data_IF_996770257998
#
_entry.id   IF_996770257998
#
_cell.length_a   1.000
_cell.length_b   1.000
_cell.length_c   1.000
_cell.angle_alpha   90.00
_cell.angle_beta   90.00
_cell.angle_gamma   90.00
#
_symmetry.space_group_name_H-M   'P 1'
#
loop_
_entity.id
_entity.type
_entity.pdbx_description
1 polymer ?
#
# COMPACT_ATOMS: atom_id res chain seq x y z
N UNK A 1 -15.03 -43.04 52.35
CA UNK A 1 -16.49 -43.73 52.27
C UNK A 1 -16.65 -45.16 50.99
N UNK A 2 -16.59 -46.26 51.17
CA UNK A 2 -16.21 -47.38 49.97
C UNK A 2 -15.32 -47.77 49.34
N UNK A 3 -13.98 -48.39 49.51
CA UNK A 3 -13.95 -50.00 49.89
C UNK A 3 -14.77 -50.39 48.65
N UNK A 4 -14.05 -51.26 47.21
CA UNK A 4 -13.30 -52.31 47.25
C UNK A 4 -12.55 -52.83 45.75
N UNK A 5 -11.52 -53.22 46.17
CA UNK A 5 -10.73 -54.10 45.28
C UNK A 5 -11.01 -55.42 45.03
N UNK A 6 -11.16 -55.47 43.58
CA UNK A 6 -10.67 -57.07 43.40
C UNK A 6 -10.23 -57.54 41.90
N UNK A 7 -8.85 -58.05 41.92
CA UNK A 7 -8.39 -58.64 40.29
C UNK A 7 -9.25 -59.65 39.93
N UNK A 8 -8.58 -60.22 38.84
CA UNK A 8 -7.99 -61.21 38.26
C UNK A 8 -9.84 -61.98 37.02
N UNK A 9 -9.66 -62.49 36.06
CA UNK A 9 -8.71 -62.86 35.05
C UNK A 9 -9.83 -62.83 33.67
N UNK A 10 -8.88 -63.14 32.39
CA UNK A 10 -8.35 -63.63 31.65
C UNK A 10 -8.54 -64.71 30.88
N UNK A 11 -9.07 -65.14 29.97
CA UNK A 11 -8.59 -66.11 28.67
C UNK A 11 -9.11 -65.41 27.36
N UNK A 12 -7.96 -65.72 26.13
CA UNK A 12 -8.58 -65.29 24.83
C UNK A 12 -9.23 -66.09 24.28
N UNK A 13 -9.46 -66.28 22.83
CA UNK A 13 -10.51 -66.79 21.97
C UNK A 13 -10.16 -66.01 20.24
N UNK A 14 -9.46 -66.37 19.50
CA UNK A 14 -9.11 -66.32 18.27
C UNK A 14 -9.50 -66.89 17.06
N UNK A 15 -9.20 -65.93 16.19
CA UNK A 15 -9.86 -65.66 14.36
C UNK A 15 -11.26 -66.39 13.74
N UNK A 16 -11.29 -66.20 13.00
CA UNK A 16 -11.50 -66.33 11.82
C UNK A 16 -10.98 -64.94 10.84
N UNK A 17 -9.99 -64.91 9.21
CA UNK A 17 -10.07 -64.16 8.11
C UNK A 17 -10.75 -65.07 7.33
N UNK A 18 -12.11 -64.78 6.33
CA UNK A 18 -12.50 -65.45 5.66
C UNK A 18 -12.29 -64.97 4.05
N UNK A 19 -11.53 -65.03 2.60
CA UNK A 19 -11.61 -64.55 1.81
C UNK A 19 -12.30 -65.64 0.92
N UNK A 20 -13.08 -64.74 0.15
CA UNK A 20 -13.66 -65.40 -1.62
C UNK A 20 -14.38 -64.67 -2.26
N UNK A 21 -13.92 -64.32 -3.40
CA UNK A 21 -13.95 -64.93 -4.60
C UNK A 21 -14.85 -64.58 -5.85
N UNK A 22 -14.49 -64.02 -6.28
CA UNK A 22 -14.96 -63.38 -8.29
C UNK A 22 -16.40 -63.94 -8.19
N UNK A 23 -17.14 -62.75 -8.68
CA UNK A 23 -18.04 -62.98 -10.14
C UNK A 23 -17.94 -61.91 -10.99
N UNK A 24 -17.63 -62.39 -12.27
CA UNK A 24 -17.70 -62.13 -13.82
C UNK A 24 -18.78 -61.27 -14.17
N UNK A 25 -18.73 -60.54 -15.13
CA UNK A 25 -19.53 -60.09 -15.96
C UNK A 25 -21.17 -59.12 -15.96
N UNK A 26 -21.42 -57.94 -16.29
CA UNK A 26 -21.64 -57.66 -17.35
C UNK A 26 -21.41 -56.47 -18.14
N UNK A 27 -21.02 -56.26 -19.11
CA UNK A 27 -20.66 -55.07 -19.96
C UNK A 27 -21.35 -54.50 -20.59
N UNK A 28 -21.97 -53.70 -20.96
CA UNK A 28 -22.96 -52.90 -22.32
C UNK A 28 -21.73 -52.00 -22.91
N UNK A 29 -22.07 -51.62 -23.95
CA UNK A 29 -21.42 -50.98 -24.84
C UNK A 29 -20.84 -49.45 -24.84
N UNK A 30 -19.66 -49.04 -25.12
CA UNK A 30 -19.21 -47.85 -25.05
C UNK A 30 -19.94 -46.88 -25.93
N UNK A 31 -20.82 -46.15 -26.00
CA UNK A 31 -20.85 -44.91 -27.10
C UNK A 31 -19.64 -43.92 -26.90
N UNK A 32 -19.20 -43.56 -27.96
CA UNK A 32 -17.85 -42.39 -27.66
C UNK A 32 -18.42 -41.13 -27.26
N UNK A 33 -18.50 -40.16 -26.37
CA UNK A 33 -18.05 -38.71 -26.04
C UNK A 33 -17.69 -38.45 -27.19
N UNK A 34 -18.75 -37.93 -28.11
CA UNK A 34 -18.20 -36.83 -29.41
C UNK A 34 -17.17 -35.57 -28.97
N UNK A 35 -16.04 -35.57 -29.46
CA UNK A 35 -15.46 -34.48 -29.52
C UNK A 35 -15.47 -33.11 -30.14
N UNK A 36 -16.03 -32.68 -28.45
CA UNK A 36 -16.07 -30.81 -29.12
C UNK A 36 -15.37 -30.51 -29.50
N UNK A 37 -15.56 -30.38 -31.22
CA UNK A 37 -15.42 -29.48 -32.28
C UNK A 37 -14.90 -28.02 -31.25
N UNK A 38 -13.35 -28.27 -30.82
CA UNK A 38 -13.08 -26.72 -30.31
C UNK A 38 -12.90 -25.55 -31.30
N UNK A 39 -14.48 -24.92 -31.24
CA UNK A 39 -13.79 -23.32 -31.71
C UNK A 39 -12.59 -22.88 -31.24
N UNK A 40 -11.99 -21.98 -31.78
CA UNK A 40 -10.97 -21.43 -30.97
C UNK A 40 -12.00 -20.22 -29.91
N UNK A 41 -11.98 -20.32 -28.81
CA UNK A 41 -12.71 -19.76 -27.65
C UNK A 41 -11.94 -18.01 -27.57
N UNK A 42 -12.97 -16.98 -28.31
CA UNK A 42 -12.34 -15.88 -28.68
C UNK A 42 -12.27 -15.06 -27.00
N UNK A 43 -11.55 -14.33 -27.35
CA UNK A 43 -11.00 -13.47 -26.16
C UNK A 43 -10.86 -14.25 -24.82
N UNK A 44 -9.79 -14.86 -24.45
CA UNK A 44 -8.81 -14.99 -23.20
C UNK A 44 -8.32 -13.30 -23.19
N UNK A 45 -8.40 -13.04 -21.89
CA UNK A 45 -8.03 -11.54 -21.70
C UNK A 45 -6.41 -11.43 -21.62
N UNK A 46 -5.79 -10.74 -23.07
CA UNK A 46 -4.72 -10.30 -22.94
C UNK A 46 -3.79 -10.15 -21.87
N UNK A 47 -2.60 -10.37 -21.79
CA UNK A 47 -1.32 -10.39 -20.67
C UNK A 47 -1.51 -8.76 -20.44
N UNK A 48 -1.93 -7.96 -19.49
CA UNK A 48 -2.02 -6.91 -19.26
C UNK A 48 -0.17 -6.27 -19.04
N UNK A 49 0.14 -5.96 -20.27
CA UNK A 49 1.54 -5.40 -19.82
C UNK A 49 1.83 -3.89 -18.89
N UNK A 50 2.01 -4.21 -17.51
CA UNK A 50 2.00 -2.29 -17.20
C UNK A 50 3.06 -2.24 -17.24
N UNK A 51 2.76 -0.97 -18.38
CA UNK A 51 3.85 0.53 -18.85
C UNK A 51 4.50 0.32 -17.91
N UNK A 52 5.54 0.69 -16.67
CA UNK A 52 5.94 1.62 -15.36
C UNK A 52 6.09 2.75 -16.18
N UNK A 53 5.04 3.81 -15.72
CA UNK A 53 5.25 5.56 -16.26
C UNK A 53 6.34 5.12 -14.72
N UNK A 54 7.52 5.45 -14.58
CA UNK A 54 8.02 5.18 -13.48
C UNK A 54 8.34 6.68 -13.25
N UNK A 55 7.81 7.16 -11.82
CA UNK A 55 6.96 8.02 -11.05
C UNK A 55 8.46 8.87 -10.38
N UNK A 56 9.51 8.19 -10.86
CA UNK A 56 10.75 9.26 -10.89
C UNK A 56 11.03 10.21 -11.89
N UNK A 57 10.35 10.76 -11.99
CA UNK A 57 10.20 12.27 -12.71
C UNK A 57 11.37 12.16 -13.57
N UNK A 58 11.67 10.95 -14.97
CA UNK A 58 12.51 11.23 -16.07
C UNK A 58 12.02 12.14 -16.70
N UNK A 59 11.05 12.14 -17.08
CA UNK A 59 10.29 13.11 -18.35
C UNK A 59 10.41 14.85 -17.98
N UNK A 60 10.23 15.39 -16.55
CA UNK A 60 10.39 16.23 -16.07
C UNK A 60 11.72 16.88 -16.03
N UNK A 61 12.49 16.28 -15.64
CA UNK A 61 14.01 16.40 -15.46
C UNK A 61 14.57 17.10 -16.56
N UNK A 62 14.14 15.97 -18.30
CA UNK A 62 14.44 16.67 -19.33
C UNK A 62 14.23 17.73 -19.68
N UNK A 63 12.86 17.63 -19.74
CA UNK A 63 12.48 19.32 -20.09
C UNK A 63 12.74 20.11 -19.54
N UNK A 64 13.10 20.07 -17.99
CA UNK A 64 14.29 21.38 -17.12
C UNK A 64 15.24 21.85 -17.84
N UNK A 65 15.83 20.22 -17.84
CA UNK A 65 17.21 20.85 -18.76
C UNK A 65 17.56 20.86 -19.68
N UNK A 66 16.43 20.98 -20.89
CA UNK A 66 16.18 21.71 -22.07
C UNK A 66 15.85 23.37 -21.85
N UNK A 67 14.93 23.22 -20.80
CA UNK A 67 14.86 24.65 -20.51
C UNK A 67 15.82 25.35 -19.94
N UNK A 68 16.53 24.85 -18.79
CA UNK A 68 18.24 25.53 -18.72
C UNK A 68 18.79 26.11 -19.25
N UNK A 69 18.97 24.44 -20.18
CA UNK A 69 20.16 25.19 -21.79
C UNK A 69 19.38 26.03 -22.46
N UNK A 70 18.41 26.40 -22.96
CA UNK A 70 17.62 27.25 -23.59
C UNK A 70 17.38 28.57 -23.34
N UNK A 71 17.28 28.89 -21.99
CA UNK A 71 17.57 29.64 -21.05
C UNK A 71 19.19 30.63 -20.95
N UNK A 72 19.78 29.53 -21.15
CA UNK A 72 21.50 29.35 -20.58
C UNK A 72 21.92 29.90 -22.56
N UNK A 73 21.63 29.20 -23.36
CA UNK A 73 21.41 30.01 -25.07
C UNK A 73 21.06 31.42 -25.30
N UNK A 74 19.49 31.54 -24.38
CA UNK A 74 19.42 33.18 -24.20
C UNK A 74 20.53 34.32 -23.94
N UNK A 75 20.74 33.62 -22.79
CA UNK A 75 21.78 34.90 -22.04
C UNK A 75 22.87 34.92 -23.08
N UNK A 76 23.42 33.79 -23.53
CA UNK A 76 24.28 34.25 -24.28
C UNK A 76 24.42 35.05 -25.25
N UNK A 77 23.21 34.74 -26.33
CA UNK A 77 23.15 35.39 -26.87
C UNK A 77 22.93 36.97 -26.82
N UNK A 78 21.81 37.33 -25.68
CA UNK A 78 21.87 38.38 -25.22
C UNK A 78 23.14 39.12 -25.31
N UNK A 79 24.45 38.81 -24.49
CA UNK A 79 25.24 39.24 -24.03
C UNK A 79 26.19 38.86 -25.06
N UNK A 80 26.12 38.07 -26.23
CA UNK A 80 26.95 38.25 -27.59
C UNK A 80 26.40 39.50 -28.15
N UNK A 81 24.97 39.90 -28.11
CA UNK A 81 24.36 41.07 -28.89
C UNK A 81 24.86 42.26 -28.12
N UNK A 82 25.10 42.56 -27.08
CA UNK A 82 25.58 43.95 -25.82
C UNK A 82 26.95 44.12 -26.22
N UNK A 83 27.75 42.70 -26.86
CA UNK A 83 29.19 42.91 -27.11
C UNK A 83 29.96 43.32 -25.73
N UNK A 84 30.95 43.11 -26.28
CA UNK A 84 32.16 43.94 -25.19
C UNK A 84 32.09 43.57 -23.93
N UNK A 85 32.16 43.93 -22.87
CA UNK A 85 32.65 43.00 -21.57
C UNK A 85 31.66 42.65 -20.98
N UNK A 86 30.12 42.49 -21.74
CA UNK A 86 28.91 41.83 -21.28
C UNK A 86 29.55 40.09 -21.80
N UNK A 87 29.69 39.65 -22.64
CA UNK A 87 30.63 38.47 -23.14
C UNK A 87 30.81 37.52 -22.26
N UNK A 88 32.04 38.09 -21.32
CA UNK A 88 32.42 37.41 -20.37
C UNK A 88 31.94 36.72 -19.13
N UNK A 89 30.84 37.71 -19.00
CA UNK A 89 29.31 37.05 -17.59
C UNK A 89 28.46 36.37 -18.18
N UNK A 90 28.01 36.80 -19.60
CA UNK A 90 27.06 35.78 -19.97
C UNK A 90 27.33 34.55 -20.26
N UNK A 91 28.48 34.49 -20.84
CA UNK A 91 29.51 33.39 -20.93
C UNK A 91 29.54 32.09 -19.69
N UNK A 92 29.79 32.71 -18.67
CA UNK A 92 29.99 31.97 -17.24
C UNK A 92 28.57 31.67 -16.54
N UNK A 93 27.41 32.36 -17.06
CA UNK A 93 26.01 32.21 -16.62
C UNK A 93 25.68 31.00 -17.45
N UNK A 94 26.16 30.73 -19.27
CA UNK A 94 26.04 29.94 -19.67
C UNK A 94 26.60 28.81 -19.09
N UNK A 95 27.57 28.65 -18.70
CA UNK A 95 28.46 27.60 -18.38
C UNK A 95 28.05 27.31 -17.03
N UNK A 96 27.90 28.46 -15.98
CA UNK A 96 27.44 27.46 -14.73
C UNK A 96 25.62 26.70 -14.63
N UNK A 97 25.00 27.68 -16.12
CA UNK A 97 23.49 26.74 -16.28
C UNK A 97 23.88 25.60 -16.84
N UNK A 98 24.97 25.41 -17.63
CA UNK A 98 25.11 23.48 -18.29
C UNK A 98 26.05 23.35 -17.17
N UNK A 99 26.84 23.41 -16.40
CA UNK A 99 26.73 22.62 -15.37
C UNK A 99 26.10 22.05 -14.95
N UNK A 100 25.24 22.95 -13.92
CA UNK A 100 23.80 22.47 -12.95
C UNK A 100 23.34 21.37 -13.68
N UNK A 101 22.72 21.74 -15.04
CA UNK A 101 22.39 20.65 -15.82
C UNK A 101 22.83 19.28 -16.23
N UNK A 102 24.35 18.85 -16.30
CA UNK A 102 25.08 18.23 -16.45
C UNK A 102 25.69 17.52 -15.42
N UNK A 103 25.82 18.15 -13.93
CA UNK A 103 26.57 17.90 -12.80
C UNK A 103 25.40 16.61 -11.99
N UNK A 104 25.63 15.33 -11.86
CA UNK A 104 25.11 14.33 -11.32
C UNK A 104 25.89 14.35 -10.24
N UNK A 105 25.03 14.26 -9.13
CA UNK A 105 25.62 13.94 -7.65
C UNK A 105 25.17 12.84 -7.16
N UNK A 106 26.12 11.36 -6.86
CA UNK A 106 25.66 10.06 -6.57
C UNK A 106 24.65 9.54 -7.64
N UNK A 107 24.57 9.88 -9.02
CA UNK A 107 23.95 9.59 -9.97
C UNK A 107 22.19 9.91 -9.82
N UNK A 108 21.98 11.31 -8.96
CA UNK A 108 20.87 12.37 -9.16
C UNK A 108 21.52 13.36 -9.94
N UNK A 109 20.51 14.29 -10.70
CA UNK A 109 20.55 15.50 -11.47
C UNK A 109 20.60 16.82 -9.71
N UNK A 110 21.53 17.44 -9.90
CA UNK A 110 22.06 18.05 -8.76
C UNK A 110 20.62 18.98 -8.97
N UNK A 111 19.54 19.25 -9.53
CA UNK A 111 18.52 20.24 -9.42
C UNK A 111 17.96 18.68 -8.33
N UNK A 112 17.31 17.89 -8.74
CA UNK A 112 16.62 16.59 -8.33
C UNK A 112 16.88 16.89 -6.77
N UNK A 113 18.13 16.81 -6.33
CA UNK A 113 18.95 17.00 -5.50
C UNK A 113 18.05 18.40 -4.25
N UNK A 114 18.11 19.58 -4.93
CA UNK A 114 17.77 20.49 -4.56
C UNK A 114 16.73 21.08 -4.23
N UNK A 115 15.89 20.64 -5.54
CA UNK A 115 14.23 20.35 -5.00
C UNK A 115 13.64 19.40 -4.18
N UNK A 116 14.31 18.06 -3.92
CA UNK A 116 13.93 17.21 -2.93
C UNK A 116 14.32 18.19 -1.40
N UNK A 117 15.72 18.46 -1.23
CA UNK A 117 15.69 19.44 -0.38
C UNK A 117 14.70 20.68 0.27
N UNK A 118 14.56 21.45 -0.60
CA UNK A 118 13.87 22.09 -0.42
C UNK A 118 12.46 21.92 0.16
N UNK A 119 11.79 21.07 -0.49
CA UNK A 119 10.30 20.28 -0.45
C UNK A 119 10.62 19.58 1.07
N UNK A 120 11.74 18.83 1.53
CA UNK A 120 11.75 18.61 2.74
C UNK A 120 11.50 19.95 4.02
N UNK A 121 12.37 21.34 3.59
CA UNK A 121 12.49 21.97 4.61
C UNK A 121 10.93 22.95 4.52
N UNK A 122 10.31 22.96 3.29
CA UNK A 122 9.39 23.82 3.37
C UNK A 122 8.05 22.65 4.36
N UNK A 123 8.03 21.57 4.10
CA UNK A 123 7.25 20.23 4.95
C UNK A 123 7.48 20.47 6.33
N UNK A 124 8.98 20.39 6.49
CA UNK A 124 9.22 20.76 8.04
C UNK A 124 9.05 21.76 8.57
N UNK A 125 8.63 23.13 8.04
CA UNK A 125 8.59 24.96 8.40
C UNK A 125 6.82 24.35 8.25
N UNK A 126 5.90 23.39 7.86
CA UNK A 126 4.78 23.68 7.56
C UNK A 126 3.87 22.57 8.46
N UNK A 127 4.68 21.65 8.99
CA UNK A 127 4.55 20.49 10.10
C UNK A 127 4.18 21.51 11.28
N UNK A 128 3.02 21.13 11.93
CA UNK A 128 2.50 21.87 13.19
C UNK A 128 2.13 20.78 14.19
N UNK A 129 1.93 21.07 15.09
CA UNK A 129 1.66 20.34 16.42
C UNK A 129 -0.11 20.52 16.01
N UNK A 130 -0.57 19.49 15.94
CA UNK A 130 -2.29 19.34 15.98
C UNK A 130 -3.22 19.97 16.62
N UNK A 131 -3.95 20.74 16.22
CA UNK A 131 -4.61 21.33 17.18
C UNK A 131 -5.22 20.56 18.32
N UNK A 132 -6.00 20.75 19.51
CA UNK A 132 -6.33 20.04 21.16
C UNK A 132 -7.45 19.32 20.51
N UNK A 133 -8.26 19.80 19.69
CA UNK A 133 -9.85 19.18 19.21
C UNK A 133 -9.57 17.80 18.03
N UNK A 134 -8.20 17.75 17.72
CA UNK A 134 -7.59 16.96 16.58
C UNK A 134 -7.75 15.29 16.99
N UNK A 135 -8.55 14.17 16.51
CA UNK A 135 -8.37 13.35 17.07
C UNK A 135 -6.82 12.59 17.06
N UNK A 136 -6.57 12.27 18.37
CA UNK A 136 -5.97 11.74 18.53
C UNK A 136 -4.74 10.45 17.87
N UNK A 137 -5.49 9.63 17.24
CA UNK A 137 -5.77 8.06 16.18
C UNK A 137 -4.84 8.92 15.45
N UNK A 138 -5.50 9.85 15.08
CA UNK A 138 -5.14 10.57 13.29
C UNK A 138 -3.58 11.81 13.87
N UNK A 139 -3.26 12.23 14.91
CA UNK A 139 -2.34 12.87 15.26
C UNK A 139 -1.21 12.80 14.32
N UNK A 140 -0.76 11.41 14.01
CA UNK A 140 0.78 11.33 12.92
C UNK A 140 0.48 11.95 11.20
N UNK A 141 -0.57 11.92 10.94
CA UNK A 141 -1.11 12.49 10.01
C UNK A 141 -1.33 14.21 9.88
N UNK A 142 -2.17 14.24 10.70
CA UNK A 142 -2.62 15.56 10.88
C UNK A 142 -1.45 16.88 11.22
N UNK A 143 -0.40 16.19 12.05
CA UNK A 143 0.42 16.88 11.87
C UNK A 143 1.44 17.47 10.50
N UNK A 144 1.01 16.48 9.45
CA UNK A 144 1.70 16.81 8.11
C UNK A 144 0.47 17.08 7.03
N UNK A 145 -0.54 17.20 7.65
CA UNK A 145 -1.37 17.67 6.45
C UNK A 145 -2.52 18.20 6.68
N UNK A 146 -2.65 19.94 6.50
CA UNK A 146 -3.16 20.49 7.10
C UNK A 146 -4.75 20.77 7.06
N UNK A 147 -5.45 20.43 7.69
CA UNK A 147 -7.19 20.39 8.01
C UNK A 147 -7.63 18.36 7.51
N UNK A 148 -6.70 18.05 7.82
CA UNK A 148 -6.88 16.20 8.10
C UNK A 148 -7.51 16.23 9.18
N UNK A 149 -8.78 15.50 9.35
CA UNK A 149 -9.86 15.26 10.18
C UNK A 149 -10.60 14.36 9.80
N UNK A 150 -11.92 13.66 11.25
CA UNK A 150 -12.63 12.66 10.74
C UNK A 150 -13.96 13.11 10.37
N UNK A 151 -14.68 13.20 9.33
CA UNK A 151 -15.91 13.48 8.59
C UNK A 151 -16.91 12.72 8.51
N UNK A 152 -17.29 12.07 9.68
CA UNK A 152 -18.34 11.28 10.13
C UNK A 152 -19.82 11.05 9.28
N UNK A 153 -20.17 10.26 8.85
CA UNK A 153 -21.27 9.90 7.87
C UNK A 153 -21.97 8.77 8.66
N UNK A 154 -23.97 9.41 8.55
CA UNK A 154 -24.43 8.62 9.69
C UNK A 154 -25.91 8.30 8.72
N UNK A 155 -26.10 7.47 8.21
CA UNK A 155 -26.63 7.28 6.99
C UNK A 155 -28.52 7.28 7.67
N UNK A 156 -29.62 6.99 7.12
CA UNK A 156 -31.27 6.90 7.35
C UNK A 156 -31.29 5.66 8.03
N UNK A 157 -30.40 4.39 8.63
CA UNK A 157 -30.59 3.58 9.04
C UNK A 157 -29.91 3.94 10.15
N UNK A 158 -28.99 4.63 10.70
CA UNK A 158 -28.13 5.00 11.58
C UNK A 158 -26.91 3.99 11.72
N UNK A 159 -26.59 3.34 10.82
CA UNK A 159 -24.90 3.39 9.96
C UNK A 159 -24.28 3.86 9.77
N UNK A 160 -23.08 4.11 10.35
CA UNK A 160 -21.95 4.97 10.49
C UNK A 160 -21.03 4.61 9.50
N UNK A 161 -20.52 5.46 9.16
CA UNK A 161 -19.35 4.93 7.83
C UNK A 161 -18.79 6.14 8.14
N UNK A 162 -17.07 5.67 8.46
CA UNK A 162 -16.08 6.52 9.19
C UNK A 162 -15.45 7.26 7.36
N UNK A 163 -15.36 8.31 7.11
CA UNK A 163 -14.48 8.97 6.69
C UNK A 163 -13.53 10.14 6.95
N UNK A 164 -12.27 10.38 6.16
CA UNK A 164 -11.59 11.08 6.15
C UNK A 164 -11.10 12.08 4.98
N UNK A 165 -10.99 13.40 5.41
CA UNK A 165 -10.50 14.76 4.57
C UNK A 165 -9.61 15.39 5.03
N UNK A 166 -9.46 16.61 4.19
CA UNK A 166 -8.78 17.88 4.31
C UNK A 166 -9.61 18.71 4.15
N UNK A 167 -11.02 18.27 3.19
CA UNK A 167 -11.62 19.95 2.85
C UNK A 167 -11.38 19.75 1.29
N UNK A 168 -11.03 19.15 0.66
CA UNK A 168 -10.66 18.59 -0.65
C UNK A 168 -10.77 17.80 -1.29
N UNK A 169 -10.34 16.54 -0.48
CA UNK A 169 -11.12 15.28 -0.87
C UNK A 169 -11.48 14.54 0.55
N UNK A 170 -12.13 13.59 0.05
CA UNK A 170 -13.08 12.53 0.84
C UNK A 170 -12.17 11.25 0.60
N UNK A 171 -12.03 10.68 1.54
CA UNK A 171 -12.20 8.81 1.48
C UNK A 171 -12.04 8.20 2.64
N UNK A 172 -13.19 6.78 1.71
CA UNK A 172 -13.56 6.10 3.24
C UNK A 172 -12.56 4.54 2.92
N UNK A 173 -12.68 3.44 3.46
CA UNK A 173 -12.03 2.45 3.80
C UNK A 173 -12.64 1.16 3.63
N UNK A 174 -12.77 -0.02 3.32
CA UNK A 174 -13.02 -1.28 3.30
C UNK A 174 -11.79 -1.96 3.71
N UNK A 175 -12.27 -2.45 5.13
CA UNK A 175 -11.73 -4.03 5.51
C UNK A 175 -11.57 -5.30 4.82
N UNK A 176 -10.46 -5.74 4.28
CA UNK A 176 -10.50 -6.91 3.45
C UNK A 176 -9.89 -8.24 4.53
N UNK A 177 -10.84 -9.09 4.94
CA UNK A 177 -10.32 -10.57 4.80
C UNK A 177 -10.43 -11.62 4.37
N UNK A 178 -9.37 -12.82 4.51
CA UNK A 178 -9.22 -14.16 3.55
C UNK A 178 -10.85 -14.64 4.39
N UNK A 179 -12.02 -15.42 3.11
CA UNK A 179 -12.80 -15.84 3.88
C UNK A 179 -12.21 -17.35 4.02
N UNK A 180 -12.22 -18.32 5.05
CA UNK A 180 -12.12 -19.68 5.34
C UNK A 180 -11.22 -20.36 6.47
N UNK A 181 -11.25 -21.64 6.64
CA UNK A 181 -10.81 -21.89 7.66
C UNK A 181 -9.43 -22.57 8.54
N UNK A 182 -8.63 -21.89 7.92
CA UNK A 182 -7.06 -21.90 8.49
C UNK A 182 -7.17 -20.80 8.81
N UNK A 183 -6.48 -20.57 9.93
CA UNK A 183 -5.79 -19.46 11.00
C UNK A 183 -4.63 -18.58 10.34
N UNK A 184 -3.99 -19.73 9.47
CA UNK A 184 -3.07 -18.76 8.52
C UNK A 184 -2.45 -19.56 7.36
N UNK A 185 -3.24 -18.83 6.10
CA UNK A 185 -3.04 -19.45 5.02
C UNK A 185 -2.17 -19.04 4.42
N UNK A 186 -1.91 -20.57 3.43
CA UNK A 186 0.10 -20.01 2.51
C UNK A 186 0.21 -19.38 2.51
N UNK A 187 1.69 -19.02 1.86
CA UNK A 187 2.29 -18.19 1.49
C UNK A 187 1.64 -17.63 -0.05
N UNK A 188 1.40 -16.86 -0.47
CA UNK A 188 0.43 -16.53 -1.56
C UNK A 188 -0.90 -17.08 -2.16
N UNK A 189 -1.42 -17.39 -1.04
CA UNK A 189 -3.05 -18.73 -1.36
C UNK A 189 -4.17 -17.70 -1.51
N UNK A 190 -4.34 -16.48 -1.95
CA UNK A 190 -5.75 -15.77 -2.29
C UNK A 190 -4.90 -14.31 -2.24
N UNK A 191 -5.48 -13.50 -3.62
CA UNK A 191 -5.24 -12.87 -3.92
C UNK A 191 -6.28 -12.01 -4.29
N UNK A 192 -6.66 -10.85 -4.20
CA UNK A 192 -7.20 -9.39 -4.15
C UNK A 192 -7.38 -9.25 -5.78
N UNK A 193 -8.45 -9.44 -6.94
CA UNK A 193 -8.07 -9.18 -8.21
C UNK A 193 -7.63 -7.55 -8.29
N UNK A 194 -6.78 -7.39 -8.94
CA UNK A 194 -6.51 -5.91 -9.74
C UNK A 194 -7.85 -5.22 -10.17
N UNK A 195 -8.20 -5.89 -11.18
CA UNK A 195 -9.39 -5.51 -11.38
C UNK A 195 -10.41 -4.85 -10.53
N UNK A 196 -10.62 -5.41 -9.92
CA UNK A 196 -11.67 -5.03 -8.53
C UNK A 196 -11.48 -3.50 -8.03
N UNK A 197 -9.63 -2.63 -8.46
CA UNK A 197 -9.58 -1.67 -8.02
C UNK A 197 -10.11 -0.66 -9.27
N UNK A 198 -9.53 -1.19 -10.47
CA UNK A 198 -10.00 -0.31 -12.01
C UNK A 198 -11.38 -0.07 -11.82
N UNK A 199 -12.30 -0.78 -11.35
CA UNK A 199 -13.73 -1.20 -11.72
C UNK A 199 -14.14 -0.14 -10.74
N UNK A 200 -13.74 -0.03 -9.61
CA UNK A 200 -13.81 0.98 -8.12
C UNK A 200 -13.53 2.09 -8.88
N UNK A 201 -12.97 2.75 -9.90
CA UNK A 201 -12.61 3.96 -10.27
C UNK A 201 -13.83 4.75 -11.37
N UNK A 202 -14.74 3.89 -11.83
CA UNK A 202 -16.21 4.39 -12.16
C UNK A 202 -17.31 3.72 -11.59
N UNK A 203 -18.13 3.94 -10.85
CA UNK A 203 -19.52 3.28 -10.01
C UNK A 203 -20.62 4.44 -10.48
N UNK A 204 -21.26 3.77 -11.07
CA UNK A 204 -22.59 4.31 -11.93
C UNK A 204 -22.30 5.69 -12.67
N UNK A 205 -22.86 6.96 -11.96
CA UNK A 205 -22.13 8.36 -12.32
C UNK A 205 -21.07 8.79 -11.88
N UNK A 206 -20.68 8.20 -10.64
CA UNK A 206 -19.60 8.64 -9.47
C UNK A 206 -18.23 8.10 -10.31
N UNK A 207 -17.25 9.14 -10.43
CA UNK A 207 -15.67 9.06 -10.22
C UNK A 207 -15.25 9.23 -9.55
N UNK A 208 -14.23 8.43 -9.25
CA UNK A 208 -12.89 8.30 -8.09
C UNK A 208 -11.64 9.05 -8.30
N UNK A 209 -11.37 9.65 -7.85
CA UNK A 209 -9.41 10.22 -8.31
C UNK A 209 -9.08 8.88 -8.28
N UNK A 210 -9.19 8.57 -6.77
CA UNK A 210 -8.19 6.97 -7.04
C UNK A 210 -8.89 5.86 -6.28
N UNK A 211 -8.25 4.68 -6.44
CA UNK A 211 -8.53 2.99 -5.26
C UNK A 211 -7.15 2.74 -5.35
N UNK A 212 -6.96 2.15 -3.52
CA UNK A 212 -5.88 1.79 -3.21
C UNK A 212 -6.06 0.71 -2.25
N UNK A 213 -5.21 -0.47 -2.66
CA UNK A 213 -5.19 -1.22 -1.85
C UNK A 213 -3.81 -1.56 -1.08
N UNK A 214 -3.79 -1.66 0.27
CA UNK A 214 -3.23 -1.48 1.34
C UNK A 214 -3.17 -2.08 2.02
N UNK A 215 -1.65 -2.96 2.52
CA UNK A 215 -1.37 -4.10 2.53
C UNK A 215 -0.72 -4.57 4.03
N UNK A 216 -0.79 -4.43 5.10
CA UNK A 216 0.45 -4.44 5.90
C UNK A 216 0.29 -5.82 6.72
N UNK A 217 1.92 -6.00 7.07
CA UNK A 217 2.03 -7.50 7.19
C UNK A 217 3.15 -7.52 8.48
N UNK A 218 2.82 -7.77 9.88
CA UNK A 218 3.99 -8.07 10.87
C UNK A 218 4.59 -9.76 10.51
N UNK A 219 5.82 -9.41 10.46
CA UNK A 219 6.85 -10.91 10.92
C UNK A 219 6.31 -11.60 12.40
N UNK A 220 6.77 -13.02 12.49
CA UNK A 220 6.82 -13.97 13.36
C UNK A 220 8.13 -14.59 13.26
N UNK A 221 8.73 -14.51 14.02
CA UNK A 221 8.34 -14.09 15.31
C UNK A 221 8.62 -12.61 15.45
N UNK A 222 7.91 -11.69 16.66
CA UNK A 222 8.30 -10.46 16.20
C UNK A 222 10.09 -9.94 16.19
N UNK A 223 10.42 -9.08 15.79
CA UNK A 223 11.95 -8.73 15.88
C UNK A 223 12.24 -8.30 16.97
N UNK A 224 11.93 -7.38 17.27
CA UNK A 224 11.83 -6.81 18.61
C UNK A 224 12.33 -7.52 20.09
N UNK A 225 11.68 -9.08 19.99
CA UNK A 225 11.94 -9.76 20.51
C UNK A 225 13.25 -10.35 21.27
N UNK A 226 13.78 -10.60 22.50
CA UNK A 226 15.38 -11.37 22.60
C UNK A 226 15.81 -12.41 21.61
N UNK A 227 16.73 -12.76 21.01
CA UNK A 227 17.03 -13.99 20.50
C UNK A 227 16.90 -15.28 21.22
N UNK A 228 16.79 -14.90 22.47
CA UNK A 228 16.98 -16.10 23.38
C UNK A 228 15.55 -16.30 24.47
N UNK A 229 14.58 -15.26 23.54
CA UNK A 229 12.97 -15.46 24.08
C UNK A 229 12.50 -16.87 24.14
N UNK A 230 12.15 -17.78 24.96
CA UNK A 230 10.91 -18.74 24.33
C UNK A 230 10.13 -18.65 23.04
N UNK A 231 9.59 -17.66 23.05
CA UNK A 231 8.41 -17.35 21.64
C UNK A 231 9.15 -17.81 20.57
N UNK A 232 10.42 -16.98 20.33
CA UNK A 232 11.66 -16.92 19.16
C UNK A 232 12.06 -18.14 18.68
N UNK A 233 12.05 -18.87 20.02
CA UNK A 233 13.02 -20.37 19.54
C UNK A 233 11.97 -21.16 19.86
N UNK A 234 10.56 -21.23 20.04
CA UNK A 234 9.46 -22.46 19.53
C UNK A 234 8.73 -22.09 18.05
N UNK A 235 9.19 -20.25 17.32
CA UNK A 235 8.16 -20.00 16.17
C UNK A 235 9.16 -20.06 15.43
N UNK A 236 10.34 -19.71 15.67
CA UNK A 236 11.53 -19.94 14.80
C UNK A 236 11.50 -20.74 13.42
N UNK A 237 11.59 -22.47 13.70
CA UNK A 237 11.05 -23.75 13.12
C UNK A 237 9.85 -23.46 12.19
N UNK A 238 8.77 -23.02 12.71
CA UNK A 238 7.84 -23.32 12.25
C UNK A 238 7.53 -21.80 11.19
N UNK A 239 8.33 -21.06 11.56
CA UNK A 239 8.49 -19.44 10.53
C UNK A 239 9.23 -19.90 9.43
N UNK A 240 10.15 -20.34 9.39
CA UNK A 240 11.25 -21.63 8.77
C UNK A 240 10.55 -21.96 7.51
N UNK A 241 9.87 -23.25 7.98
CA UNK A 241 8.52 -23.89 6.88
C UNK A 241 7.80 -23.11 6.52
N UNK A 242 6.84 -22.13 7.18
CA UNK A 242 5.72 -21.87 6.19
C UNK A 242 5.93 -20.78 5.75
N UNK A 243 6.85 -19.92 6.36
CA UNK A 243 6.75 -18.06 5.81
C UNK A 243 5.47 -17.43 6.18
N UNK A 244 4.60 -17.70 7.18
CA UNK A 244 3.63 -17.09 7.70
C UNK A 244 3.72 -15.88 8.39
N UNK A 245 3.23 -14.74 8.29
CA UNK A 245 3.35 -13.82 9.12
C UNK A 245 2.60 -13.54 10.01
N UNK A 246 2.90 -13.18 11.56
CA UNK A 246 2.39 -13.21 12.40
C UNK A 246 1.22 -12.20 12.03
N UNK A 247 0.69 -11.32 11.65
CA UNK A 247 -0.17 -10.08 11.48
C UNK A 247 -0.63 -9.93 9.39
N UNK A 248 -1.48 -9.77 9.32
CA UNK A 248 -1.64 -9.60 7.76
C UNK A 248 -3.04 -8.94 7.86
N UNK A 249 -2.82 -7.36 7.44
CA UNK A 249 -4.34 -6.63 7.64
C UNK A 249 -3.91 -6.15 5.84
N UNK A 250 -5.34 -6.43 5.37
CA UNK A 250 -5.61 -5.61 4.26
C UNK A 250 -6.78 -4.43 4.19
N UNK A 251 -6.78 -3.47 3.33
CA UNK A 251 -7.55 -2.25 3.25
C UNK A 251 -7.69 -1.92 1.77
N UNK A 252 -8.70 -1.66 1.29
CA UNK A 252 -9.20 -1.01 0.52
C UNK A 252 -9.83 0.55 0.73
N UNK A 253 -8.91 1.47 0.06
CA UNK A 253 -9.10 2.70 0.10
C UNK A 253 -9.81 3.71 -0.86
N UNK A 254 -10.91 3.96 -1.13
CA UNK A 254 -11.68 4.78 -2.61
C UNK A 254 -11.56 5.83 -1.54
N UNK A 255 -10.83 7.37 -2.74
CA UNK A 255 -10.53 8.59 -2.36
C UNK A 255 -11.50 9.39 -3.56
N UNK A 256 -12.18 9.93 -2.74
CA UNK A 256 -13.10 10.86 -4.13
C UNK A 256 -12.37 12.54 -3.96
N UNK A 257 -12.72 12.94 -5.08
CA UNK A 257 -12.38 14.32 -5.55
C UNK A 257 -13.61 15.02 -5.80
N UNK A 258 -14.41 15.92 -4.94
CA UNK A 258 -15.25 16.68 -5.60
C UNK A 258 -15.49 16.92 -6.69
N UNK A 259 -14.56 17.56 -7.41
CA UNK A 259 -14.33 18.53 -8.50
C UNK A 259 -14.24 17.58 -9.88
N UNK A 260 -14.15 15.81 -9.57
CA UNK A 260 -13.94 15.31 -10.68
C UNK A 260 -15.46 14.46 -10.87
N UNK A 261 -16.45 14.60 -10.02
CA UNK A 261 -17.78 14.22 -10.09
C UNK A 261 -19.00 15.05 -9.77
N UNK A 262 -18.51 16.52 -10.07
CA UNK A 262 -19.96 17.20 -9.46
C UNK A 262 -20.98 17.01 -9.94
N UNK A 263 -21.52 16.94 -11.57
CA UNK A 263 -23.32 16.12 -11.19
C UNK A 263 -23.64 15.30 -10.86
N UNK A 264 -23.03 14.05 -10.23
CA UNK A 264 -23.06 13.05 -8.75
C UNK A 264 -23.70 13.68 -8.14
N UNK A 265 -22.86 14.88 -7.35
CA UNK A 265 -23.01 15.33 -6.12
C UNK A 265 -24.08 16.08 -5.85
N UNK A 266 -24.23 17.01 -7.20
CA UNK A 266 -25.47 17.37 -7.28
C UNK A 266 -27.05 16.60 -7.37
N UNK A 267 -26.15 15.91 -7.93
CA UNK A 267 -27.93 14.53 -8.09
C UNK A 267 -28.55 14.35 -6.86
N UNK A 268 -26.95 14.25 -5.50
CA UNK A 268 -27.57 13.49 -4.34
C UNK A 268 -27.75 14.73 -3.11
N UNK A 269 -28.13 15.58 -3.40
CA UNK A 269 -28.35 16.89 -3.02
C UNK A 269 -27.35 17.65 -2.38
N UNK A 270 -25.85 18.24 -3.25
CA UNK A 270 -25.06 18.88 -3.57
C UNK A 270 -24.08 18.68 -2.16
N UNK A 271 -22.83 19.73 -2.29
CA UNK A 271 -22.25 20.10 -1.02
C UNK A 271 -21.34 18.90 -0.50
N UNK A 272 -21.22 19.08 1.09
CA UNK A 272 -20.42 18.17 1.64
C UNK A 272 -21.29 16.56 1.80
N UNK A 273 -22.55 16.69 2.42
CA UNK A 273 -23.38 15.52 2.32
C UNK A 273 -23.91 14.54 1.14
N UNK A 274 -23.48 15.41 -0.10
CA UNK A 274 -23.61 14.77 -1.63
C UNK A 274 -22.30 14.17 -1.97
N UNK A 275 -21.21 14.77 -1.62
CA UNK A 275 -20.11 13.66 -1.78
C UNK A 275 -19.54 12.61 -0.69
N UNK A 276 -20.78 12.72 0.44
CA UNK A 276 -20.33 11.47 1.44
C UNK A 276 -21.24 10.58 0.68
N UNK A 277 -22.25 10.81 0.20
CA UNK A 277 -23.64 10.07 -0.07
C UNK A 277 -22.97 9.38 -1.33
N UNK A 278 -22.08 9.50 -2.18
CA UNK A 278 -21.52 9.26 -3.66
C UNK A 278 -20.11 8.34 -3.18
N UNK A 279 -19.25 8.73 -1.62
CA UNK A 279 -18.38 7.99 -1.14
C UNK A 279 -19.00 6.66 -0.93
N UNK A 280 -19.79 6.46 0.17
CA UNK A 280 -20.85 5.31 0.70
C UNK A 280 -20.95 4.77 -0.37
N UNK A 281 -21.91 5.31 -1.56
CA UNK A 281 -22.21 4.03 -2.64
C UNK A 281 -21.01 3.15 -3.58
N UNK A 282 -19.97 4.10 -3.34
CA UNK A 282 -18.90 3.57 -3.92
C UNK A 282 -18.39 2.32 -2.93
N UNK A 283 -17.91 2.69 -1.35
CA UNK A 283 -17.63 2.03 -0.80
C UNK A 283 -18.49 1.07 -0.46
N UNK A 284 -19.90 0.89 -0.66
CA UNK A 284 -20.75 -0.59 -0.48
C UNK A 284 -20.56 -1.47 -1.49
N UNK A 285 -20.58 -0.38 -2.90
CA UNK A 285 -19.93 -1.44 -3.91
C UNK A 285 -18.60 -1.76 -3.95
N UNK A 286 -17.54 -1.66 -3.31
CA UNK A 286 -16.31 -2.08 -3.11
C UNK A 286 -16.69 -3.55 -2.05
N UNK A 287 -17.09 -2.56 -1.04
CA UNK A 287 -17.53 -4.29 -0.25
C UNK A 287 -18.37 -5.31 -1.37
N UNK A 288 -19.24 -5.24 -1.65
CA UNK A 288 -19.97 -5.75 -2.29
C UNK A 288 -19.27 -6.73 -3.13
N UNK A 289 -18.01 -6.35 -4.22
CA UNK A 289 -17.62 -6.96 -4.98
C UNK A 289 -16.12 -7.45 -4.86
N UNK A 290 -16.00 -7.31 -3.39
CA UNK A 290 -14.97 -8.04 -2.50
C UNK A 290 -15.13 -8.88 -1.99
N UNK A 291 -16.55 -8.79 -1.51
CA UNK A 291 -17.61 -10.44 -1.46
C UNK A 291 -18.08 -10.97 -2.23
N UNK A 292 -18.31 -10.87 -3.44
CA UNK A 292 -18.27 -11.52 -4.46
C UNK A 292 -17.21 -12.08 -5.13
N UNK A 293 -15.67 -12.14 -5.32
CA UNK A 293 -14.61 -12.61 -5.02
C UNK A 293 -14.33 -13.47 -3.75
N UNK A 294 -15.00 -14.17 -2.70
CA UNK A 294 -14.84 -14.47 -2.03
C UNK A 294 -14.20 -14.11 -1.06
N UNK A 295 -13.69 -12.84 -0.38
CA UNK A 295 -13.53 -11.94 0.50
C UNK A 295 -14.38 -11.83 1.72
N UNK A 296 -14.05 -11.79 3.04
CA UNK A 296 -15.30 -11.04 3.65
C UNK A 296 -14.63 -9.31 3.47
N UNK A 297 -15.53 -8.86 3.17
CA UNK A 297 -15.15 -7.41 3.28
C UNK A 297 -16.27 -6.61 4.04
N UNK A 298 -15.83 -5.41 4.75
CA UNK A 298 -16.63 -4.13 5.48
C UNK A 298 -16.16 -3.06 4.89
N UNK A 299 -17.05 -2.23 4.95
CA UNK A 299 -16.77 -0.77 5.20
C UNK A 299 -16.74 -0.03 6.90
N UNK A 300 -15.66 0.27 6.81
CA UNK A 300 -15.36 1.34 8.40
C UNK A 300 -15.71 1.98 8.59
N UNK A 301 -16.60 1.98 10.35
CA UNK A 301 -17.11 3.10 10.88
C UNK A 301 -15.92 4.17 10.95
N UNK A 302 -16.13 4.90 11.99
CA UNK A 302 -15.11 6.40 11.80
C UNK A 302 -13.69 5.76 12.70
N UNK A 303 -14.40 5.04 14.09
CA UNK A 303 -13.40 4.29 14.92
C UNK A 303 -12.69 3.22 14.78
N UNK A 304 -13.09 2.25 13.70
CA UNK A 304 -12.19 1.56 13.22
C UNK A 304 -11.51 2.26 11.90
N UNK A 305 -11.80 3.11 11.55
CA UNK A 305 -11.39 4.05 10.10
C UNK A 305 -9.94 4.78 10.68
N UNK A 306 -10.31 5.49 12.36
CA UNK A 306 -9.10 5.93 13.25
C UNK A 306 -8.09 4.70 13.36
N UNK A 307 -8.40 3.90 14.09
CA UNK A 307 -7.97 2.66 14.54
C UNK A 307 -6.66 1.90 12.79
N UNK A 308 -7.55 1.65 11.62
CA UNK A 308 -6.59 1.60 10.66
C UNK A 308 -5.59 2.58 10.09
N UNK A 309 -5.74 3.88 10.07
CA UNK A 309 -5.13 4.41 10.37
C UNK A 309 -3.83 4.78 10.75
N UNK A 310 -3.89 4.56 12.03
CA UNK A 310 -3.38 4.67 13.46
C UNK A 310 -2.22 3.46 13.33
N UNK A 311 -3.02 2.20 13.10
CA UNK A 311 -2.36 0.98 12.83
C UNK A 311 -1.53 1.10 11.84
N UNK A 312 -1.67 1.19 10.28
CA UNK A 312 -0.71 1.46 9.13
C UNK A 312 0.25 2.43 9.34
N UNK A 313 0.55 3.34 10.39
CA UNK A 313 1.16 4.48 11.15
C UNK A 313 2.29 3.99 11.61
N UNK A 314 1.85 2.88 12.21
CA UNK A 314 2.63 2.08 13.23
C UNK A 314 2.71 3.33 14.60
N UNK A 315 1.75 3.90 14.54
CA UNK A 315 1.46 4.87 15.93
C UNK A 315 1.26 4.24 17.34
N UNK A 316 2.07 4.66 18.38
CA UNK A 316 2.06 3.66 19.29
C UNK A 316 0.94 3.73 20.01
N UNK A 317 -0.39 3.18 20.36
CA UNK A 317 -0.80 3.06 21.31
C UNK A 317 -1.29 3.96 22.21
N UNK A 318 -0.52 3.67 23.18
CA UNK A 318 -0.22 4.23 24.64
C UNK A 318 -0.04 5.58 24.65
N UNK A 319 1.13 6.27 23.39
CA UNK A 319 0.74 7.76 23.17
C UNK A 319 -0.34 8.29 22.77
N UNK A 320 -1.04 7.64 21.70
CA UNK A 320 -2.66 7.89 20.84
C UNK A 320 -3.68 8.00 22.73
N UNK A 321 -3.40 6.85 23.59
CA UNK A 321 -4.52 7.00 24.50
C UNK A 321 -4.13 8.26 25.87
N UNK A 322 -2.66 8.72 25.51
CA UNK A 322 -2.02 9.69 26.57
C UNK A 322 -2.76 11.27 25.78
N UNK A 323 -2.05 10.96 24.80
CA UNK A 323 -2.88 12.31 23.60
C UNK A 323 -4.02 12.60 23.86
N UNK A 324 -5.26 11.82 24.02
CA UNK A 324 -6.75 11.50 24.04
C UNK A 324 -7.27 12.14 25.45
N UNK A 325 -6.29 12.39 26.65
CA UNK A 325 -6.88 12.99 28.13
C UNK A 325 -7.14 14.45 28.10
N UNK A 326 -7.77 14.89 28.46
CA UNK A 326 -8.58 16.64 28.60
C UNK A 326 -7.11 17.46 28.90
N UNK A 327 -6.36 16.58 30.26
CA UNK A 327 -4.69 17.54 30.08
C UNK A 327 -3.69 17.19 29.24
N UNK A 328 -3.87 16.61 28.80
CA UNK A 328 -2.61 16.19 27.78
C UNK A 328 -2.18 17.97 26.81
N UNK A 329 -0.77 17.85 26.95
CA UNK A 329 -0.41 18.95 26.35
C UNK A 329 0.09 18.27 25.21
N UNK A 330 -0.20 19.55 23.95
CA UNK A 330 -0.55 19.05 22.46
C UNK A 330 1.13 19.04 22.25
N UNK A 331 1.70 17.40 21.88
CA UNK A 331 2.92 16.84 21.34
C UNK A 331 2.96 16.51 19.99
N UNK A 332 4.27 16.88 19.31
CA UNK A 332 4.39 16.49 18.04
C UNK A 332 5.49 15.43 17.92
N UNK A 333 4.40 14.55 17.53
CA UNK A 333 4.83 12.83 17.38
C UNK A 333 5.33 12.39 16.26
N UNK A 334 5.47 12.96 15.00
CA UNK A 334 6.20 12.27 14.05
C UNK A 334 7.63 13.66 13.96
N UNK A 335 8.40 12.60 13.05
CA UNK A 335 9.79 13.63 12.14
C UNK A 335 9.85 12.96 10.99
N UNK A 336 10.73 13.84 10.26
CA UNK A 336 10.97 14.09 9.01
C UNK A 336 12.45 13.68 8.91
N UNK A 337 13.37 13.19 8.36
CA UNK A 337 14.52 13.47 8.15
C UNK A 337 15.15 13.50 6.37
N UNK A 338 16.21 13.08 5.68
CA UNK A 338 16.30 12.80 4.53
C UNK A 338 15.75 11.40 4.08
N UNK A 339 16.19 10.72 5.06
CA UNK A 339 16.18 8.97 4.77
C UNK A 339 14.84 8.14 5.69
N UNK A 340 14.24 8.78 6.98
CA UNK A 340 13.31 8.61 7.52
C UNK A 340 12.52 8.65 8.00
N UNK A 341 11.21 9.05 8.23
CA UNK A 341 10.38 9.42 8.78
C UNK A 341 9.85 8.78 10.20
N UNK A 342 10.00 9.35 11.14
CA UNK A 342 9.67 9.16 12.58
C UNK A 342 8.04 9.07 12.89
N UNK A 343 7.01 8.08 13.68
CA UNK A 343 6.54 8.19 14.08
C UNK A 343 6.12 7.00 15.63
N UNK A 344 6.11 8.46 16.77
CA UNK A 344 6.57 8.09 18.24
C UNK A 344 8.19 7.35 18.44
N UNK A 345 8.13 5.97 18.59
CA UNK A 345 9.28 5.07 19.01
C UNK A 345 9.47 4.09 17.20
N UNK A 346 8.90 4.67 16.11
CA UNK A 346 9.26 3.75 15.19
C UNK A 346 9.94 4.58 14.00
N UNK A 347 10.71 3.85 13.46
CA UNK A 347 11.74 4.29 12.26
C UNK A 347 11.32 4.05 11.06
N UNK A 348 10.19 4.57 10.16
CA UNK A 348 9.83 4.47 8.95
C UNK A 348 10.98 4.89 7.67
N UNK A 349 11.06 4.02 6.63
CA UNK A 349 11.51 4.16 5.23
C UNK A 349 10.64 3.69 4.23
N UNK A 350 10.61 4.30 3.12
CA UNK A 350 9.81 4.01 1.94
C UNK A 350 10.21 4.03 0.66
N UNK A 351 9.59 3.65 -0.25
CA UNK A 351 10.37 3.15 -1.72
C UNK A 351 8.81 3.40 -2.72
N UNK A 352 9.42 3.73 -3.71
CA UNK A 352 8.45 3.54 -5.22
C UNK A 352 8.79 2.30 -5.44
N UNK A 353 8.06 1.51 -6.67
CA UNK A 353 8.08 0.78 -7.37
C UNK A 353 8.61 1.52 -8.19
N UNK A 354 9.78 2.12 -8.82
CA UNK A 354 10.19 2.41 -10.25
C UNK A 354 10.16 1.85 -11.46
N UNK A 355 10.41 0.36 -11.16
CA UNK A 355 10.20 -0.57 -12.40
C UNK A 355 9.45 -2.19 -11.62
N UNK A 356 8.16 -2.40 -12.54
CA UNK A 356 7.45 -3.40 -12.51
C UNK A 356 7.79 -4.48 -12.89
N UNK A 357 8.05 -5.89 -12.59
CA UNK A 357 8.23 -7.14 -13.38
C UNK A 357 6.95 -7.11 -14.18
N UNK A 358 7.55 -8.33 -15.24
CA UNK A 358 6.19 -8.78 -16.06
C UNK A 358 5.20 -9.16 -15.13
N UNK A 359 4.23 -8.68 -15.66
CA UNK A 359 3.13 -9.22 -14.81
C UNK A 359 1.88 -9.89 -15.67
N UNK A 360 1.72 -11.19 -15.62
CA UNK A 360 1.43 -12.44 -16.91
C UNK A 360 1.47 -13.50 -16.65
N UNK A 361 0.72 -14.71 -17.67
CA UNK A 361 0.91 -15.73 -17.35
C UNK A 361 2.68 -15.86 -17.65
N UNK A 362 3.09 -16.61 -16.80
CA UNK A 362 4.57 -16.71 -17.43
C UNK A 362 5.71 -16.23 -16.29
N UNK A 363 4.98 -14.93 -15.28
CA UNK A 363 5.26 -14.17 -14.71
C UNK A 363 4.97 -14.05 -13.24
N UNK A 364 5.82 -13.41 -12.25
CA UNK A 364 5.50 -13.38 -10.40
C UNK A 364 4.03 -13.22 -10.65
N UNK A 365 3.59 -13.60 -10.10
CA UNK A 365 2.01 -13.51 -9.88
C UNK A 365 2.08 -11.99 -8.73
N UNK A 366 1.81 -11.17 -9.04
CA UNK A 366 1.14 -9.98 -7.71
C UNK A 366 1.19 -10.29 -5.95
N UNK A 367 0.12 -10.96 -5.96
CA UNK A 367 0.18 -11.81 -4.73
C UNK A 367 1.51 -12.57 -4.11
N UNK A 368 2.23 -13.16 -4.61
CA UNK A 368 3.48 -13.56 -4.47
C UNK A 368 4.59 -12.31 -4.91
N UNK A 369 4.57 -11.50 -5.69
CA UNK A 369 5.70 -10.67 -5.18
C UNK A 369 5.23 -9.98 -3.79
N UNK A 370 4.52 -9.12 -3.77
CA UNK A 370 3.81 -8.57 -2.43
C UNK A 370 3.97 -9.41 -1.10
N UNK A 371 3.69 -10.91 -1.34
CA UNK A 371 4.64 -11.79 -0.29
C UNK A 371 5.63 -11.83 0.18
N UNK A 372 6.35 -11.39 -0.92
CA UNK A 372 8.43 -11.67 -0.93
C UNK A 372 8.36 -9.85 -0.65
N UNK A 373 7.69 -9.09 -0.92
CA UNK A 373 8.36 -7.84 -0.43
C UNK A 373 7.85 -7.50 0.82
N UNK A 374 6.92 -8.51 1.90
CA UNK A 374 6.70 -8.86 3.08
C UNK A 374 6.94 -8.99 4.09
N UNK A 375 7.24 -10.28 3.45
CA UNK A 375 8.21 -11.21 4.11
C UNK A 375 9.80 -10.83 5.02
N UNK A 376 9.77 -9.42 5.02
CA UNK A 376 11.54 -9.50 5.56
C UNK A 376 10.88 -8.81 7.03
N UNK A 377 11.71 -9.55 8.16
CA UNK A 377 11.57 -9.29 9.36
C UNK A 377 11.73 -8.09 9.91
N UNK A 378 11.07 -7.13 9.90
CA UNK A 378 10.35 -5.74 10.08
C UNK A 378 9.06 -5.57 11.39
N UNK A 379 9.27 -4.91 12.33
CA UNK A 379 8.04 -4.75 12.87
C UNK A 379 6.76 -4.80 12.13
N UNK A 380 7.02 -3.55 11.07
CA UNK A 380 5.40 -3.97 9.74
C UNK A 380 6.45 -3.76 8.72
N UNK A 381 5.86 -4.30 7.55
CA UNK A 381 6.10 -4.07 6.16
C UNK A 381 4.65 -3.79 5.36
N UNK A 382 4.65 -2.55 5.18
CA UNK A 382 3.54 -2.16 4.44
C UNK A 382 3.56 -1.94 2.52
N UNK A 383 3.20 -3.04 2.00
CA UNK A 383 2.72 -2.77 0.75
C UNK A 383 1.31 -2.01 0.08
N UNK A 384 1.48 -0.87 -0.70
CA UNK A 384 0.87 0.04 -1.12
C UNK A 384 0.39 -0.07 -2.94
N UNK A 385 -0.50 -0.26 -3.13
CA UNK A 385 -0.44 -0.29 -4.94
C UNK A 385 -2.07 0.89 -5.34
N UNK A 386 -1.70 1.95 -5.71
CA UNK A 386 -2.89 2.78 -6.55
C UNK A 386 -2.90 2.74 -7.38
N UNK A 387 -4.30 2.60 -7.67
CA UNK A 387 -4.74 2.71 -9.30
C UNK A 387 -5.73 4.02 -9.32
N UNK A 388 -5.29 4.74 -10.54
CA UNK A 388 -5.90 5.95 -10.88
C UNK A 388 -6.41 5.87 -12.50
N UNK A 389 -7.44 6.69 -13.29
CA UNK A 389 -7.45 6.77 -14.58
C UNK A 389 -6.31 6.98 -15.15
N UNK A 390 -6.25 6.88 -16.32
CA UNK A 390 -5.09 7.10 -17.03
C UNK A 390 -5.37 8.03 -18.11
N UNK A 391 -4.00 8.96 -18.51
CA UNK A 391 -4.32 10.01 -19.86
C UNK A 391 -5.15 9.65 -21.13
N UNK A 392 -5.23 8.29 -21.39
CA UNK A 392 -6.21 7.58 -22.54
C UNK A 392 -7.22 7.07 -22.09
N UNK A 393 -8.60 7.02 -22.67
CA UNK A 393 -9.37 6.98 -22.51
C UNK A 393 -9.42 4.89 -22.39
N UNK A 394 -9.62 4.68 -21.16
CA UNK A 394 -9.62 3.09 -20.74
C UNK A 394 -8.72 2.40 -20.53
N UNK A 395 -7.33 3.53 -20.57
CA UNK A 395 -6.04 3.61 -19.86
C UNK A 395 -6.25 3.58 -17.99
N UNK A 396 -5.75 2.55 -17.27
CA UNK A 396 -5.35 2.67 -15.89
C UNK A 396 -3.64 3.30 -15.68
N UNK A 397 -3.59 4.26 -14.97
CA UNK A 397 -2.38 4.59 -14.09
C UNK A 397 -2.05 3.53 -12.89
N UNK A 398 -0.99 2.98 -12.59
CA UNK A 398 -0.28 2.15 -11.39
C UNK A 398 0.56 2.59 -10.53
N UNK A 399 0.14 2.82 -9.32
CA UNK A 399 1.48 3.32 -8.68
C UNK A 399 2.10 2.43 -7.59
N UNK A 400 3.22 1.94 -7.07
CA UNK A 400 3.63 0.97 -6.18
C UNK A 400 4.50 1.67 -4.65
N UNK A 401 4.08 1.43 -3.64
CA UNK A 401 4.96 1.36 -2.51
C UNK A 401 4.84 0.86 -1.54
N UNK A 402 5.91 0.50 -1.18
CA UNK A 402 6.69 -0.28 0.04
C UNK A 402 7.48 0.74 1.47
N UNK A 403 7.02 0.54 2.82
CA UNK A 403 7.54 0.86 3.37
C UNK A 403 7.81 -0.07 4.61
N UNK A 404 8.77 -0.22 4.86
CA UNK A 404 9.62 -0.57 5.95
C UNK A 404 9.63 0.41 7.79
N UNK A 405 9.18 -0.21 8.53
CA UNK A 405 9.09 0.14 9.98
C UNK A 405 10.16 -0.87 10.65
N UNK A 406 10.75 0.09 11.44
CA UNK A 406 11.68 -0.74 12.63
C UNK A 406 11.89 -0.28 13.85
N UNK A 407 12.53 -0.62 14.84
CA UNK A 407 12.18 0.05 16.17
C UNK A 407 13.17 0.60 16.60
N UNK A 408 14.38 0.84 15.55
CA UNK A 408 15.40 1.78 15.53
C UNK A 408 16.35 1.88 14.42
N UNK A 409 17.07 2.82 14.23
CA UNK A 409 17.53 3.31 12.57
C UNK A 409 18.66 1.81 12.47
N UNK A 410 19.15 1.40 13.33
CA UNK A 410 19.80 0.43 12.88
C UNK A 410 19.28 -1.06 12.72
N UNK A 411 17.97 -1.19 13.27
CA UNK A 411 16.99 -2.40 12.90
C UNK A 411 16.86 -2.05 11.40
N UNK A 412 16.45 -0.98 10.93
CA UNK A 412 16.11 -0.45 9.86
C UNK A 412 16.86 -0.68 8.96
N UNK A 413 18.29 -0.13 8.75
CA UNK A 413 19.38 -0.80 7.77
C UNK A 413 19.43 -2.07 7.59
N UNK A 414 19.29 -3.19 8.44
CA UNK A 414 18.86 -4.99 8.18
C UNK A 414 18.22 -5.07 7.36
N UNK A 415 16.69 -4.52 7.74
CA UNK A 415 15.75 -4.75 6.94
C UNK A 415 15.77 -4.49 5.56
N UNK A 416 15.63 -2.97 5.32
CA UNK A 416 16.30 -2.36 4.40
C UNK A 416 17.35 -3.26 3.13
N UNK A 417 18.59 -3.66 3.68
CA UNK A 417 19.14 -4.55 3.05
C UNK A 417 18.31 -5.60 2.50
N UNK A 418 17.77 -6.62 3.28
CA UNK A 418 17.08 -7.54 2.93
C UNK A 418 15.63 -7.34 2.24
N UNK A 419 15.13 -6.15 2.36
CA UNK A 419 13.88 -5.94 1.41
C UNK A 419 14.37 -5.53 -0.31
N UNK A 420 15.49 -4.63 -0.32
CA UNK A 420 16.19 -4.17 -1.64
C UNK A 420 16.75 -5.59 -2.18
N UNK A 421 17.29 -6.56 -1.23
CA UNK A 421 17.76 -8.19 -2.03
C UNK A 421 16.47 -8.86 -2.41
N UNK A 422 15.55 -8.87 -1.58
CA UNK A 422 14.56 -9.85 -2.26
C UNK A 422 13.79 -8.94 -3.74
N UNK A 423 13.35 -7.50 -3.67
CA UNK A 423 13.16 -7.19 -4.78
C UNK A 423 14.11 -7.20 -6.16
N UNK A 424 15.21 -6.97 -5.98
CA UNK A 424 16.16 -7.68 -6.89
C UNK A 424 16.36 -8.93 -7.08
N UNK A 425 16.04 -9.72 -6.45
CA UNK A 425 15.58 -11.33 -6.83
C UNK A 425 14.53 -11.62 -7.54
N UNK A 426 13.54 -10.73 -6.91
CA UNK A 426 11.99 -10.75 -7.90
C UNK A 426 12.03 -9.89 -8.86
N UNK A 427 13.13 -9.22 -9.68
CA UNK A 427 13.27 -7.90 -10.62
C UNK A 427 12.12 -7.01 -10.48
N UNK A 428 12.32 -6.55 -9.47
CA UNK A 428 11.47 -5.25 -8.82
C UNK A 428 12.43 -4.09 -8.88
N UNK A 429 12.29 -3.19 -9.76
CA UNK A 429 13.10 -2.20 -8.75
C UNK A 429 12.49 -1.49 -7.90
N UNK A 430 13.06 -0.81 -6.82
CA UNK A 430 12.77 -0.04 -5.75
C UNK A 430 13.93 1.35 -5.62
N UNK A 431 13.06 2.37 -6.02
CA UNK A 431 13.69 3.13 -5.55
C UNK A 431 13.34 3.92 -4.17
N UNK A 432 14.62 4.34 -3.09
CA UNK A 432 14.27 5.12 -1.59
C UNK A 432 13.80 6.47 -2.35
N UNK A 433 12.65 6.88 -1.54
CA UNK A 433 12.50 8.36 -1.64
C UNK A 433 12.80 8.98 -1.19
N UNK A 434 13.79 9.42 -0.78
CA UNK A 434 15.47 10.14 0.01
C UNK A 434 14.62 11.64 -0.44
N UNK A 435 14.06 12.39 1.13
CA UNK A 435 13.45 13.69 0.98
C UNK A 435 12.22 13.51 0.47
N UNK A 436 11.64 12.47 0.43
CA UNK A 436 10.14 12.67 0.18
C UNK A 436 9.76 10.89 1.35
N UNK A 437 10.06 11.14 2.35
CA UNK A 437 9.44 9.92 3.15
C UNK A 437 8.07 10.49 3.77
N UNK A 438 7.71 11.49 4.19
CA UNK A 438 6.20 11.84 4.07
C UNK A 438 5.49 11.69 3.10
N UNK A 439 5.72 12.10 1.88
CA UNK A 439 4.81 11.69 0.71
C UNK A 439 4.62 10.29 0.59
N UNK A 440 5.67 9.03 0.32
CA UNK A 440 5.97 7.85 0.59
C UNK A 440 4.91 7.30 1.85
N UNK A 441 4.71 8.22 3.02
CA UNK A 441 4.58 7.25 4.11
C UNK A 441 2.85 7.16 3.49
N UNK A 442 2.50 8.74 3.71
CA UNK A 442 1.07 8.68 2.89
C UNK A 442 0.11 8.11 1.88
N UNK A 443 0.95 8.06 0.92
CA UNK A 443 1.03 7.03 -0.30
C UNK A 443 0.85 5.20 0.19
N UNK A 444 1.75 4.99 1.59
CA UNK A 444 1.23 3.97 2.27
C UNK A 444 0.15 3.81 3.49
N UNK A 445 -0.39 4.64 3.49
CA UNK A 445 -1.77 5.03 4.52
C UNK A 445 -2.83 4.37 3.73
N UNK A 446 -3.97 4.18 4.09
CA UNK A 446 -4.96 3.55 3.30
C UNK A 446 -5.51 4.85 3.33
N UNK A 447 -5.21 6.09 2.78
CA UNK A 447 -5.83 7.68 2.13
C UNK A 447 -6.19 7.50 0.94
N UNK A 448 -6.27 6.59 0.04
CA UNK A 448 -6.62 6.23 -1.22
C UNK A 448 -5.39 7.22 -2.27
N UNK A 449 -3.80 6.82 -1.14
CA UNK A 449 -2.81 6.85 -1.99
C UNK A 449 -2.48 8.20 -2.38
N UNK A 450 -2.61 9.15 -1.06
CA UNK A 450 -2.29 10.47 -1.35
C UNK A 450 -1.22 10.84 -1.72
N UNK A 451 -1.34 12.05 -2.74
CA UNK A 451 -0.58 12.66 -3.03
C UNK A 451 -1.00 14.41 -2.54
#
# INVERSE_FOLDING_TARGET
MGAATRERTGRAGRRTSGTSRRQRSNESPATPPAQPSGTPGANAPAATTLRSISRTDRVRPVLRQLVIVEVGLVVAAVGAALGGVWLIPSLVVLCLLVALAVVRRRGRALQDWVSGALGLRARRRSAATPPSDAEPMLAPVAENVPGFGPQVYVDRAHRTVGMLGDGTFLTAVVRVEASGESLRPAFGARSLPLSLLGDALQVDDIVLESAQLVQQVRCAPAPHLPQQSVARLSYGPLQDQTGAPALRMTWVAVKLDPELCREAIEARGGGLEGAQRCLVRVADHVASRVTGAGFQAAVLDQDELNSAVATSACANPILSGRAGRPDAAPQRRTMETSRVWRCDDRWHTTYAVDRWPELGRGATPLPQLVALLTSVPAYATTFSLTVRRGVRQGSTSVVGHVRVTGGSDTELIGVRRTLEQAARHAKVGLARLDREQLPGVLATLPLGGAQ
#
